data_IF_130068491691
#
_entry.id   IF_130068491691
#
_cell.length_a   1.000
_cell.length_b   1.000
_cell.length_c   1.000
_cell.angle_alpha   90.00
_cell.angle_beta   90.00
_cell.angle_gamma   90.00
#
_symmetry.space_group_name_H-M   'P 1'
#
loop_
_entity.id
_entity.type
_entity.pdbx_description
1 polymer ?
#
# COMPACT_ATOMS: atom_id res chain seq x y z
N UNK A 1 -10.00 -4.85 -0.09
CA UNK A 1 -10.36 -3.35 -0.87
C UNK A 1 -10.38 -2.38 0.20
N UNK A 2 -9.00 -2.01 0.16
CA UNK A 2 -8.88 -0.57 1.12
C UNK A 2 -9.34 0.39 1.29
N UNK A 3 -9.93 0.93 2.15
CA UNK A 3 -10.82 2.42 2.11
C UNK A 3 -9.92 3.10 2.39
N UNK A 4 -8.84 3.90 1.70
CA UNK A 4 -7.75 4.90 1.99
C UNK A 4 -7.98 5.76 3.14
N UNK A 5 -9.88 6.12 3.32
CA UNK A 5 -9.95 6.95 4.68
C UNK A 5 -10.45 6.43 5.91
N UNK A 6 -10.79 4.90 5.66
CA UNK A 6 -10.96 4.29 7.18
C UNK A 6 -9.53 3.58 7.55
N UNK A 7 -8.49 3.29 6.11
CA UNK A 7 -7.27 2.83 6.44
C UNK A 7 -6.49 3.65 6.98
N UNK A 8 -6.49 4.86 7.18
CA UNK A 8 -5.87 5.72 7.90
C UNK A 8 -6.45 6.05 9.21
N UNK A 9 -7.87 5.98 9.47
CA UNK A 9 -8.43 6.47 11.05
C UNK A 9 -8.61 4.83 11.61
N UNK A 10 -9.02 3.56 10.71
CA UNK A 10 -9.18 2.32 11.51
C UNK A 10 -7.44 1.64 11.99
N UNK A 11 -6.18 2.12 11.27
CA UNK A 11 -5.75 1.31 11.11
C UNK A 11 -4.96 1.01 13.09
N UNK A 12 -5.29 2.46 13.93
CA UNK A 12 -4.78 2.29 15.21
C UNK A 12 -6.00 1.25 16.02
N UNK A 13 -6.97 1.06 15.67
CA UNK A 13 -7.70 0.29 16.67
C UNK A 13 -7.53 -1.61 15.87
N UNK A 14 -7.18 -1.56 14.59
CA UNK A 14 -7.29 -2.88 13.44
C UNK A 14 -5.80 -3.42 14.18
N UNK A 15 -4.72 -2.57 13.73
CA UNK A 15 -3.54 -2.96 14.26
C UNK A 15 -3.38 -3.46 15.81
N UNK A 16 -3.99 -2.79 16.44
CA UNK A 16 -3.68 -3.48 17.82
C UNK A 16 -4.57 -5.25 18.18
N UNK A 17 -5.77 -4.89 17.02
CA UNK A 17 -6.03 -6.75 16.92
C UNK A 17 -5.76 -7.50 15.89
N UNK A 18 -4.59 -7.36 15.25
CA UNK A 18 -4.21 -7.93 13.58
C UNK A 18 -2.69 -8.00 14.12
N UNK A 19 -2.39 -8.80 13.01
CA UNK A 19 -0.72 -9.13 13.10
C UNK A 19 -0.52 -9.81 13.76
N UNK A 20 -0.56 -9.69 15.25
CA UNK A 20 1.01 -10.14 16.22
C UNK A 20 0.29 -11.31 16.68
N UNK A 21 -0.79 -11.25 16.94
CA UNK A 21 -1.95 -13.21 16.99
C UNK A 21 -1.71 -13.81 16.12
N UNK A 22 -0.67 -14.53 15.86
CA UNK A 22 -0.18 -15.72 14.97
C UNK A 22 0.82 -16.66 15.42
N UNK A 23 0.05 -17.47 14.86
CA UNK A 23 0.94 -18.93 14.97
C UNK A 23 2.12 -18.92 13.90
N UNK A 24 1.76 -18.00 13.32
CA UNK A 24 2.62 -18.05 12.11
C UNK A 24 4.07 -18.12 12.72
N UNK A 25 5.19 -18.80 12.11
CA UNK A 25 6.94 -18.73 12.41
C UNK A 25 7.30 -18.24 11.30
N UNK A 26 8.07 -16.91 11.72
CA UNK A 26 8.85 -16.25 10.46
C UNK A 26 10.10 -15.34 10.65
N UNK A 27 10.89 -15.77 9.62
CA UNK A 27 12.49 -15.96 9.66
C UNK A 27 12.38 -13.95 8.80
N UNK A 28 12.73 -13.08 9.17
CA UNK A 28 13.23 -11.58 8.15
C UNK A 28 14.53 -11.44 8.06
N UNK A 29 14.92 -11.34 7.19
CA UNK A 29 15.88 -10.74 6.93
C UNK A 29 16.52 -9.44 6.57
N UNK A 30 16.78 -8.64 7.00
CA UNK A 30 16.73 -7.13 6.18
C UNK A 30 18.11 -6.77 6.40
N UNK A 31 18.69 -6.48 4.88
CA UNK A 31 19.98 -5.54 4.55
C UNK A 31 19.83 -4.10 3.89
N UNK A 32 20.91 -3.21 4.34
CA UNK A 32 20.72 -2.15 3.74
C UNK A 32 22.67 -2.26 2.99
N UNK A 33 21.79 -2.37 1.81
CA UNK A 33 23.13 -2.54 0.37
C UNK A 33 23.33 -1.30 -0.39
N UNK A 34 23.82 0.38 0.42
CA UNK A 34 23.59 1.30 -0.62
C UNK A 34 22.74 1.78 -0.34
N UNK A 35 21.33 2.05 -1.69
CA UNK A 35 20.89 2.87 -1.61
C UNK A 35 19.35 1.90 -1.67
N UNK A 36 20.00 0.35 -1.57
CA UNK A 36 18.96 -0.50 -2.53
C UNK A 36 18.73 -1.34 -0.03
N UNK A 37 17.70 -1.48 0.09
CA UNK A 37 16.82 -2.33 0.90
C UNK A 37 16.56 -3.66 0.69
N UNK A 38 17.49 -4.59 1.16
CA UNK A 38 17.08 -6.03 0.78
C UNK A 38 16.29 -6.50 1.69
N UNK A 39 15.44 -7.62 1.77
CA UNK A 39 14.37 -7.98 2.73
C UNK A 39 14.45 -9.67 1.93
N UNK A 40 14.90 -10.84 2.72
CA UNK A 40 14.43 -12.09 2.39
C UNK A 40 13.58 -12.34 3.94
N UNK A 41 12.59 -13.14 3.24
CA UNK A 41 11.27 -13.10 4.18
C UNK A 41 11.28 -14.79 4.22
N UNK A 42 10.99 -15.94 5.01
CA UNK A 42 10.67 -17.11 5.27
C UNK A 42 9.35 -17.33 6.17
N UNK A 43 7.98 -17.76 5.86
CA UNK A 43 6.90 -17.84 6.30
C UNK A 43 6.94 -19.32 6.33
N UNK A 44 7.03 -19.87 7.88
CA UNK A 44 6.27 -21.21 8.20
C UNK A 44 4.44 -20.96 8.49
N UNK A 45 3.49 -21.65 7.70
CA UNK A 45 2.23 -21.86 7.68
C UNK A 45 1.97 -23.05 8.87
N UNK A 46 0.59 -23.08 9.08
CA UNK A 46 0.08 -23.89 9.94
C UNK A 46 0.25 -25.06 9.62
N UNK A 47 0.07 -25.49 8.24
CA UNK A 47 0.51 -26.87 7.90
C UNK A 47 2.15 -27.21 7.75
N UNK A 48 2.97 -26.07 8.15
CA UNK A 48 3.93 -26.67 8.10
C UNK A 48 5.02 -26.06 6.94
N UNK A 49 4.11 -25.71 5.74
CA UNK A 49 4.77 -25.46 4.61
C UNK A 49 5.42 -24.31 4.78
N UNK A 50 6.26 -23.98 4.13
CA UNK A 50 7.50 -22.95 3.69
C UNK A 50 6.83 -22.13 2.98
N UNK A 51 6.90 -20.89 2.76
CA UNK A 51 6.60 -19.79 1.75
C UNK A 51 7.88 -18.82 2.13
N UNK A 52 8.94 -18.27 0.84
CA UNK A 52 9.55 -17.63 1.26
C UNK A 52 9.19 -16.28 -0.19
N UNK A 53 10.01 -15.26 0.15
CA UNK A 53 9.98 -13.66 -0.26
C UNK A 53 11.08 -13.30 -0.32
N UNK A 54 11.53 -12.39 -1.71
CA UNK A 54 12.80 -11.44 -1.57
C UNK A 54 11.91 -10.36 -2.04
N UNK A 55 12.43 -9.02 -1.27
CA UNK A 55 12.00 -7.50 -1.64
C UNK A 55 12.74 -6.88 -1.70
N UNK A 56 12.77 -6.06 -2.07
CA UNK A 56 13.87 -4.56 -2.15
C UNK A 56 13.09 -3.35 -2.48
N UNK A 57 13.58 -2.49 -1.53
CA UNK A 57 13.15 -1.15 -1.93
C UNK A 57 14.29 0.10 -1.99
N UNK A 58 14.20 0.81 -2.99
CA UNK A 58 15.05 1.63 -3.50
C UNK A 58 14.32 2.92 -3.95
N UNK A 59 14.92 4.49 -4.35
CA UNK A 59 14.72 5.43 -4.74
C UNK A 59 15.66 5.79 -6.06
N UNK A 60 15.18 6.23 -7.03
CA UNK A 60 16.65 6.80 -7.91
C UNK A 60 15.62 8.24 -8.92
N UNK A 61 16.16 9.58 -8.90
CA UNK A 61 16.12 10.36 -9.78
C UNK A 61 14.12 11.28 -9.26
N UNK A 62 14.01 10.97 -7.64
CA UNK A 62 12.80 11.02 -7.17
C UNK A 62 11.56 9.81 -7.17
N UNK A 63 11.91 9.16 -7.82
CA UNK A 63 11.14 7.45 -7.58
C UNK A 63 11.45 6.62 -7.08
N UNK A 64 10.10 6.08 -6.34
CA UNK A 64 10.30 5.24 -5.22
C UNK A 64 10.06 4.20 -6.08
N UNK A 65 11.02 2.92 -5.46
CA UNK A 65 10.25 1.70 -5.26
C UNK A 65 9.94 1.11 -4.23
N UNK A 66 8.76 1.31 -3.67
CA UNK A 66 8.29 1.42 -2.34
C UNK A 66 8.69 -0.45 -1.75
N UNK A 67 8.23 -1.19 -3.00
CA UNK A 67 8.03 -2.65 -2.94
C UNK A 67 8.50 -3.28 -4.18
N UNK A 68 9.59 -3.92 -4.19
CA UNK A 68 9.77 -4.69 -5.24
C UNK A 68 9.60 -6.31 -5.17
N UNK A 69 8.67 -6.76 -5.14
CA UNK A 69 8.60 -8.19 -4.65
C UNK A 69 8.49 -9.86 -5.02
N UNK A 70 9.14 -10.33 -5.12
CA UNK A 70 9.01 -11.64 -5.85
C UNK A 70 8.52 -13.03 -4.49
N UNK A 71 7.93 -14.03 -4.88
CA UNK A 71 7.90 -15.28 -4.37
C UNK A 71 8.22 -16.38 -5.01
N UNK A 72 8.19 -17.19 -3.65
CA UNK A 72 8.68 -18.81 -4.42
C UNK A 72 7.70 -19.12 -5.50
N UNK A 73 6.56 -19.27 -5.45
CA UNK A 73 5.57 -19.78 -6.34
C UNK A 73 5.34 -18.67 -7.44
N UNK A 74 6.68 -17.80 -7.69
CA UNK A 74 6.19 -17.08 -8.88
C UNK A 74 5.62 -15.79 -8.94
N UNK A 75 5.13 -15.60 -7.70
CA UNK A 75 3.78 -14.20 -7.52
C UNK A 75 4.78 -13.68 -7.41
N UNK A 76 4.60 -11.83 -7.53
CA UNK A 76 5.52 -10.66 -7.99
C UNK A 76 4.28 -9.82 -7.11
N UNK A 77 5.14 -8.71 -6.80
CA UNK A 77 4.88 -7.39 -6.23
C UNK A 77 5.64 -6.37 -6.60
N UNK A 78 4.79 -5.00 -7.34
CA UNK A 78 5.58 -4.13 -7.73
C UNK A 78 4.93 -2.51 -7.23
N UNK A 79 5.20 -2.07 -5.86
CA UNK A 79 4.88 -0.96 -5.42
C UNK A 79 6.15 0.37 -5.32
N UNK A 80 5.14 1.20 -6.61
CA UNK A 80 6.17 2.89 -7.26
C UNK A 80 5.30 3.79 -6.51
N UNK A 81 6.30 5.29 -6.08
CA UNK A 81 5.36 6.07 -5.61
C UNK A 81 6.28 7.50 -6.20
N UNK A 82 5.70 8.40 -6.75
CA UNK A 82 6.86 9.56 -7.16
C UNK A 82 5.79 11.12 -6.23
N UNK A 83 6.89 11.83 -6.30
CA UNK A 83 6.14 13.08 -5.24
C UNK A 83 6.44 14.18 -6.47
N UNK A 84 6.07 14.57 -7.64
CA UNK A 84 5.92 15.30 -8.50
C UNK A 84 5.98 16.96 -8.18
N UNK A 85 5.25 17.28 -6.98
CA UNK A 85 5.14 18.51 -6.72
C UNK A 85 4.63 18.24 -5.07
N UNK A 86 4.79 19.56 -4.01
CA UNK A 86 5.01 19.90 -3.03
C UNK A 86 3.11 19.05 -2.66
N UNK A 87 2.80 17.96 -1.81
CA UNK A 87 1.66 17.96 -1.23
C UNK A 87 1.34 16.58 -2.27
N UNK A 88 1.53 16.48 -3.62
CA UNK A 88 0.94 15.51 -4.89
C UNK A 88 1.88 14.33 -4.39
N UNK A 89 1.30 13.06 -4.19
CA UNK A 89 2.03 12.03 -4.42
C UNK A 89 1.10 10.76 -5.78
N UNK A 90 1.97 10.73 -6.78
CA UNK A 90 1.10 9.31 -7.47
C UNK A 90 1.60 7.60 -7.15
N UNK A 91 1.03 7.19 -7.10
CA UNK A 91 1.65 5.83 -6.77
C UNK A 91 1.13 4.86 -8.01
N UNK A 92 1.59 3.78 -8.05
CA UNK A 92 1.43 2.52 -8.65
C UNK A 92 1.46 1.11 -7.63
N UNK A 93 0.72 0.45 -7.54
CA UNK A 93 0.87 -1.17 -7.09
C UNK A 93 0.10 -2.13 -7.95
N UNK A 94 1.28 -3.04 -8.45
CA UNK A 94 0.89 -4.11 -9.03
C UNK A 94 1.13 -5.28 -8.18
N UNK A 95 0.46 -5.87 -8.98
CA UNK A 95 0.49 -7.35 -8.42
C UNK A 95 -0.46 -8.57 -9.05
N UNK A 96 -1.51 -9.28 -8.21
CA UNK A 96 -2.47 -9.71 -8.78
C UNK A 96 -3.53 -8.83 -9.96
N UNK A 97 -3.87 -7.56 -9.49
CA UNK A 97 -4.44 -6.14 -9.68
C UNK A 97 -3.26 -5.06 -10.30
N UNK A 98 -3.87 -4.00 -10.62
CA UNK A 98 -2.91 -2.97 -11.32
C UNK A 98 -3.83 -1.27 -10.62
N UNK A 99 -3.21 -1.03 -9.51
CA UNK A 99 -3.69 -0.12 -9.42
C UNK A 99 -2.97 1.63 -9.47
N UNK A 100 -3.68 2.47 -9.54
CA UNK A 100 -2.98 3.63 -9.98
C UNK A 100 -3.82 4.51 -9.28
N UNK A 101 -2.77 5.48 -8.11
CA UNK A 101 -3.51 6.11 -7.30
C UNK A 101 -2.63 7.60 -7.25
N UNK A 102 -3.38 8.29 -6.52
CA UNK A 102 -2.69 10.13 -6.50
C UNK A 102 -3.52 10.59 -5.20
N UNK A 103 -2.79 10.88 -4.14
CA UNK A 103 -2.74 11.60 -3.17
C UNK A 103 -2.47 12.80 -3.55
N UNK A 104 -3.33 13.65 -2.68
CA UNK A 104 -3.02 14.79 -2.92
C UNK A 104 -3.42 15.78 -1.00
N UNK A 105 -2.42 16.42 -0.75
CA UNK A 105 -2.41 16.90 0.78
C UNK A 105 -2.01 18.55 0.48
N UNK A 106 -2.77 19.28 1.46
CA UNK A 106 -2.81 20.76 1.11
C UNK A 106 -3.39 21.31 2.89
N UNK A 107 -2.14 22.07 3.48
CA UNK A 107 -3.04 22.15 5.00
C UNK A 107 -3.59 21.20 5.87
N UNK A 108 -4.59 21.04 6.36
CA UNK A 108 -5.48 20.19 6.52
C UNK A 108 -6.56 19.06 6.12
N UNK A 109 -6.52 19.65 4.72
CA UNK A 109 -7.47 18.87 3.65
C UNK A 109 -5.93 17.51 3.23
N UNK A 110 -7.06 16.44 2.87
CA UNK A 110 -5.99 15.24 2.31
C UNK A 110 -7.36 15.15 1.53
N UNK A 111 -6.82 14.39 0.27
CA UNK A 111 -7.69 13.83 -0.77
C UNK A 111 -7.07 12.61 -1.63
N UNK A 112 -7.60 11.24 -2.02
CA UNK A 112 -7.53 10.15 -2.89
C UNK A 112 -8.06 10.25 -3.77
N UNK A 113 -7.53 9.13 -5.16
CA UNK A 113 -8.01 8.94 -5.91
C UNK A 113 -7.10 7.56 -6.15
N UNK A 114 -8.02 6.52 -6.54
CA UNK A 114 -7.42 5.07 -6.97
C UNK A 114 -8.26 4.49 -8.15
N UNK A 115 -7.57 4.42 -9.17
CA UNK A 115 -7.93 3.86 -10.20
C UNK A 115 -7.63 2.24 -10.46
N UNK A 116 -8.59 1.24 -10.93
CA UNK A 116 -8.23 -0.11 -11.11
C UNK A 116 -7.83 0.12 -12.70
N UNK A 117 -6.54 -0.11 -12.60
CA UNK A 117 -6.05 0.22 -14.52
C UNK A 117 -5.82 -1.40 -15.08
N UNK A 118 -6.23 -1.96 -14.38
CA UNK A 118 -6.37 -3.73 -14.94
C UNK A 118 -7.34 -4.06 -15.71
N UNK A 119 -8.68 -3.86 -15.11
CA UNK A 119 -9.50 -4.55 -15.49
C UNK A 119 -10.48 -3.18 -15.63
N UNK A 120 -9.69 -1.97 -15.54
CA UNK A 120 -10.66 -0.30 -15.40
C UNK A 120 -12.05 -0.49 -14.64
N UNK A 121 -12.08 -1.80 -13.72
CA UNK A 121 -13.69 -1.76 -13.29
C UNK A 121 -14.18 -1.18 -12.12
N UNK A 122 -13.13 -0.67 -11.58
CA UNK A 122 -13.22 0.63 -10.35
C UNK A 122 -12.64 1.00 -10.09
N UNK A 123 -13.11 2.75 -9.70
CA UNK A 123 -12.38 4.25 -9.86
C UNK A 123 -13.09 4.42 -8.07
N UNK A 124 -11.90 4.84 -6.93
CA UNK A 124 -12.43 5.30 -5.47
C UNK A 124 -12.04 6.73 -5.45
N UNK A 125 -12.44 7.52 -4.65
CA UNK A 125 -12.14 8.44 -4.11
C UNK A 125 -12.59 8.79 -2.44
N UNK A 126 -11.89 9.30 -2.34
CA UNK A 126 -12.12 10.09 -0.74
C UNK A 126 -11.51 11.23 -0.37
N UNK A 127 -11.92 12.07 0.27
CA UNK A 127 -11.19 13.39 0.96
C UNK A 127 -11.59 13.52 2.47
N UNK A 128 -11.00 14.24 3.08
CA UNK A 128 -11.09 14.69 4.36
C UNK A 128 -10.14 15.88 5.28
N UNK A 129 -10.77 16.21 5.85
CA UNK A 129 -10.13 17.75 6.58
C UNK A 129 -10.21 17.37 8.03
N UNK A 130 -8.84 17.55 8.67
CA UNK A 130 -8.58 17.73 9.87
C UNK A 130 -9.12 19.40 11.02
N UNK A 131 -9.93 18.97 11.31
CA UNK A 131 -10.65 20.41 12.30
C UNK A 131 -9.44 21.22 13.12
N UNK A 132 -9.56 21.86 14.00
CA UNK A 132 -8.96 22.30 14.41
C UNK A 132 -9.42 21.93 16.15
N UNK A 133 -10.32 21.34 16.02
CA UNK A 133 -10.82 20.57 17.45
C UNK A 133 -10.30 19.24 17.98
N UNK A 134 -9.46 18.64 16.72
CA UNK A 134 -8.77 17.63 16.59
C UNK A 134 -9.49 16.32 16.12
N UNK A 135 -10.94 16.72 15.58
CA UNK A 135 -11.78 15.93 15.14
C UNK A 135 -11.46 15.68 13.25
N UNK A 136 -11.54 14.39 12.46
CA UNK A 136 -11.35 14.65 10.98
C UNK A 136 -12.49 14.19 10.44
N UNK A 137 -13.27 14.73 9.65
CA UNK A 137 -14.65 14.73 8.87
C UNK A 137 -13.93 14.56 7.25
N UNK A 138 -14.53 13.46 6.87
CA UNK A 138 -14.36 12.93 5.23
C UNK A 138 -15.57 12.23 5.02
N UNK A 139 -14.93 11.64 3.64
CA UNK A 139 -16.21 10.78 3.00
C UNK A 139 -15.09 10.15 1.64
N UNK A 140 -15.82 8.90 1.17
CA UNK A 140 -15.04 8.36 0.27
C UNK A 140 -16.34 8.44 -0.59
N UNK A 141 -15.65 7.99 -1.88
CA UNK A 141 -17.12 7.40 -2.91
C UNK A 141 -16.06 5.83 -3.74
N UNK A 142 -17.34 5.11 -4.30
CA UNK A 142 -16.37 4.32 -5.10
C UNK A 142 -17.20 3.65 -6.31
N UNK A 143 -16.62 4.09 -7.24
CA UNK A 143 -17.50 3.78 -8.27
C UNK A 143 -17.37 2.63 -9.04
N UNK A 144 -18.09 1.69 -9.64
CA UNK A 144 -18.42 0.41 -10.18
C UNK A 144 -18.04 1.03 -11.94
N UNK A 145 -16.79 0.63 -12.29
CA UNK A 145 -17.19 1.13 -14.24
C UNK A 145 -17.10 -0.60 -14.97
N UNK A 146 -17.73 -1.49 -14.32
CA UNK A 146 -18.10 -2.20 -15.07
C UNK A 146 -19.06 -1.73 -15.82
N UNK A 147 -19.35 -1.66 -16.83
CA UNK A 147 -20.03 -1.57 -18.32
C UNK A 147 -20.69 -2.96 -18.91
N UNK A 148 -21.80 -3.47 -18.19
CA UNK A 148 -22.80 -3.72 -18.71
C UNK A 148 -23.82 -2.77 -19.15
#
# INVERSE_FOLDING_TARGET
VENHFLTKYHCHALDLLNDDYTTKVSLKCKKAAGPVAVTIETNRGSGGALSSKVGTKFSYAGLSFDKVQLTADGGNVLETSLKPAAGVKLSFKGGKGADLGVDYTKGSLFATGVLDVKDMSKFSTSASVALSSGLNLGGNATYALSGK
#
